data_IF_489870795588
#
_entry.id   IF_489870795588
#
_cell.length_a   1.000
_cell.length_b   1.000
_cell.length_c   1.000
_cell.angle_alpha   90.00
_cell.angle_beta   90.00
_cell.angle_gamma   90.00
#
_symmetry.space_group_name_H-M   'P 1'
#
loop_
_entity.id
_entity.type
_entity.pdbx_description
1 polymer ?
#
# COMPACT_ATOMS: atom_id res chain seq x y z
N UNK A 1 20.47 16.76 9.96
CA UNK A 1 19.35 16.33 9.79
C UNK A 1 18.27 16.55 9.07
N UNK A 2 18.49 17.89 7.76
CA UNK A 2 17.44 17.98 6.65
C UNK A 2 17.13 16.94 5.82
N UNK A 3 18.65 16.67 6.04
CA UNK A 3 18.46 15.09 4.50
C UNK A 3 17.96 14.30 5.00
N UNK A 4 17.49 13.64 5.92
CA UNK A 4 17.29 12.70 6.25
C UNK A 4 15.78 12.80 6.49
N UNK A 5 15.13 13.93 6.81
CA UNK A 5 13.94 14.43 6.80
C UNK A 5 13.17 14.36 5.18
N UNK A 6 13.78 15.31 4.20
CA UNK A 6 13.18 15.31 3.34
C UNK A 6 13.59 13.70 2.95
N UNK A 7 14.43 12.81 2.94
CA UNK A 7 14.68 11.84 2.29
C UNK A 7 12.82 11.03 3.00
N UNK A 8 12.50 11.25 3.97
CA UNK A 8 11.69 10.62 4.68
C UNK A 8 10.66 10.84 3.32
N UNK A 9 10.40 12.27 3.52
CA UNK A 9 8.91 12.78 3.03
C UNK A 9 9.06 12.32 1.43
N UNK A 10 9.88 12.70 0.36
CA UNK A 10 10.23 12.19 -0.82
C UNK A 10 10.10 10.72 -1.24
N UNK A 11 10.33 9.46 -0.43
CA UNK A 11 10.47 8.66 0.07
C UNK A 11 8.94 8.19 -0.05
N UNK A 12 8.62 8.78 1.00
CA UNK A 12 6.74 8.26 1.06
C UNK A 12 5.83 9.05 0.30
N UNK A 13 6.60 10.23 -0.58
CA UNK A 13 5.49 10.67 -1.65
C UNK A 13 5.78 9.75 -2.97
N UNK A 14 7.12 9.30 -3.44
CA UNK A 14 6.82 8.38 -4.21
C UNK A 14 6.44 7.27 -3.87
N UNK A 15 6.07 6.45 -2.93
CA UNK A 15 5.39 5.59 -2.62
C UNK A 15 4.23 5.68 -2.78
N UNK A 16 3.24 6.76 -2.08
CA UNK A 16 2.08 7.13 -2.50
C UNK A 16 1.81 7.19 -3.77
N UNK A 17 2.55 7.78 -4.66
CA UNK A 17 2.56 7.67 -6.05
C UNK A 17 2.39 6.38 -6.73
N UNK A 18 3.13 5.74 -6.40
CA UNK A 18 3.56 4.58 -6.83
C UNK A 18 2.64 3.21 -6.64
N UNK A 19 1.50 3.61 -5.31
CA UNK A 19 1.09 2.54 -4.80
C UNK A 19 -0.51 3.28 -6.04
N UNK A 20 -0.92 4.51 -5.81
CA UNK A 20 -2.13 4.83 -6.73
C UNK A 20 -1.71 4.61 -7.81
N UNK A 21 -0.48 4.72 -8.46
CA UNK A 21 -0.52 4.19 -10.07
C UNK A 21 -0.67 2.41 -10.13
N UNK A 22 0.19 1.75 -9.26
CA UNK A 22 -0.14 0.62 -9.16
C UNK A 22 -0.99 0.01 -9.36
N UNK A 23 -2.02 0.35 -7.86
CA UNK A 23 -3.42 -0.25 -7.69
C UNK A 23 -4.40 0.23 -9.16
N UNK A 24 -4.50 1.69 -9.60
CA UNK A 24 -4.53 1.74 -10.34
C UNK A 24 -4.99 1.35 -12.05
N UNK A 25 -3.28 0.94 -12.62
CA UNK A 25 -3.20 -0.10 -13.40
C UNK A 25 -3.91 -1.42 -13.10
N UNK A 26 -3.36 -1.92 -12.26
CA UNK A 26 -3.43 -3.30 -11.90
C UNK A 26 -5.76 -3.45 -11.83
N UNK A 27 -5.79 -2.44 -11.22
CA UNK A 27 -7.29 -2.40 -11.72
C UNK A 27 -8.18 -2.27 -13.21
N UNK A 28 -7.24 -1.33 -13.96
CA UNK A 28 -7.58 -0.93 -15.48
C UNK A 28 -7.30 -2.00 -15.92
N UNK A 29 -6.29 -3.02 -15.76
CA UNK A 29 -6.15 -4.23 -16.82
C UNK A 29 -6.38 -5.69 -16.22
N UNK A 30 -6.89 -5.66 -14.69
CA UNK A 30 -7.93 -7.02 -14.07
C UNK A 30 -9.38 -6.87 -14.61
N UNK A 31 -9.86 -5.47 -14.29
CA UNK A 31 -11.11 -4.95 -14.03
C UNK A 31 -11.74 -5.86 -12.77
N UNK A 32 -12.87 -5.39 -12.23
CA UNK A 32 -13.35 -5.59 -11.26
C UNK A 32 -13.78 -7.10 -10.88
N UNK A 33 -14.01 -7.91 -12.31
CA UNK A 33 -14.67 -9.48 -11.88
C UNK A 33 -13.31 -10.34 -11.22
N UNK A 34 -11.55 -9.32 -11.20
CA UNK A 34 -10.57 -10.46 -11.22
C UNK A 34 -10.50 -9.49 -9.62
N UNK A 35 -10.60 -8.07 -9.61
CA UNK A 35 -10.59 -7.89 -8.02
C UNK A 35 -11.69 -8.35 -6.75
N UNK A 36 -12.69 -8.58 -7.48
CA UNK A 36 -13.89 -8.75 -6.44
C UNK A 36 -14.43 -10.21 -6.32
N UNK A 37 -14.63 -10.46 -5.47
CA UNK A 37 -15.49 -12.13 -5.57
C UNK A 37 -16.90 -11.70 -6.49
N UNK A 38 -17.37 -12.76 -7.19
CA UNK A 38 -18.55 -12.84 -8.05
C UNK A 38 -20.07 -12.26 -7.40
N UNK A 39 -20.54 -11.19 -7.82
CA UNK A 39 -21.79 -10.77 -7.29
C UNK A 39 -21.41 -10.07 -5.77
N UNK A 40 -20.13 -9.25 -5.53
CA UNK A 40 -19.60 -8.82 -4.21
C UNK A 40 -18.73 -7.90 -4.22
N UNK A 41 -18.64 -7.20 -3.34
CA UNK A 41 -17.45 -5.97 -3.03
C UNK A 41 -16.49 -7.02 -2.35
N UNK A 42 -16.45 -8.01 -1.93
CA UNK A 42 -15.46 -8.72 -1.12
C UNK A 42 -14.43 -8.78 -1.99
N UNK A 43 -13.03 -8.33 -1.44
CA UNK A 43 -12.00 -8.53 -2.44
C UNK A 43 -11.69 -10.05 -2.73
N UNK A 44 -11.03 -10.41 -3.96
CA UNK A 44 -10.83 -11.74 -4.34
C UNK A 44 -9.39 -12.17 -3.17
N UNK A 45 -8.86 -13.27 -3.78
CA UNK A 45 -7.63 -13.93 -2.82
C UNK A 45 -6.67 -13.21 -4.40
N UNK A 46 -6.96 -13.34 -5.46
CA UNK A 46 -6.14 -12.90 -6.53
C UNK A 46 -5.60 -11.51 -6.36
N UNK A 47 -6.78 -10.48 -6.04
CA UNK A 47 -6.27 -8.87 -5.49
C UNK A 47 -5.70 -9.02 -4.33
N UNK A 48 -5.70 -9.91 -3.53
CA UNK A 48 -5.11 -9.96 -2.16
C UNK A 48 -3.41 -9.81 -2.36
N UNK A 49 -3.23 -11.27 -3.47
CA UNK A 49 -2.05 -11.67 -3.21
C UNK A 49 -1.16 -10.52 -3.72
N UNK A 50 -1.96 -10.42 -5.14
CA UNK A 50 -1.58 -8.87 -5.83
C UNK A 50 -1.06 -7.51 -5.14
N UNK A 51 -1.93 -6.86 -3.85
CA UNK A 51 -1.85 -6.07 -3.19
C UNK A 51 -0.52 -6.23 -2.08
N UNK A 52 -0.48 -7.41 -1.61
CA UNK A 52 0.92 -7.85 -1.03
C UNK A 52 2.24 -7.36 -1.95
N UNK A 53 2.34 -8.29 -3.39
CA UNK A 53 3.35 -8.16 -3.78
C UNK A 53 3.73 -6.84 -4.01
N UNK A 54 2.55 -6.08 -4.49
CA UNK A 54 2.65 -4.40 -4.67
C UNK A 54 3.41 -3.72 -3.26
N UNK A 55 2.83 -3.97 -1.92
CA UNK A 55 3.20 -3.56 -0.89
C UNK A 55 4.62 -3.73 -0.65
N UNK A 56 5.24 -4.75 -0.75
CA UNK A 56 6.54 -5.49 -1.32
C UNK A 56 7.27 -4.87 -1.69
N UNK A 57 6.88 -4.30 -3.25
CA UNK A 57 7.88 -3.71 -4.53
C UNK A 57 7.85 -2.30 -3.88
N UNK A 58 6.83 -1.40 -3.68
CA UNK A 58 6.94 -0.32 -3.41
C UNK A 58 7.61 -0.09 -2.00
N UNK A 59 7.68 -0.65 -1.09
CA UNK A 59 8.13 -1.05 0.03
C UNK A 59 9.82 -0.52 -0.38
N UNK A 60 10.31 -1.66 -0.76
CA UNK A 60 11.58 -1.69 -1.14
C UNK A 60 12.25 -1.06 -2.26
N UNK A 61 11.28 -0.28 -3.06
CA UNK A 61 11.71 1.07 -3.50
C UNK A 61 12.01 2.54 -2.92
N UNK A 62 10.52 2.50 -2.07
CA UNK A 62 10.71 3.60 -1.05
C UNK A 62 11.56 3.48 0.22
N UNK A 63 12.05 2.49 0.29
CA UNK A 63 13.56 2.01 1.36
C UNK A 63 14.82 2.21 0.64
N UNK A 64 14.82 2.17 -0.75
CA UNK A 64 16.11 1.96 -1.34
C UNK A 64 16.44 3.68 -1.84
N UNK A 65 15.10 4.41 -2.19
CA UNK A 65 15.62 5.94 -2.30
C UNK A 65 15.70 6.53 -0.82
N UNK A 66 15.11 6.46 -0.22
CA UNK A 66 15.23 6.97 1.20
C UNK A 66 16.96 7.16 1.55
N UNK A 67 17.20 5.59 2.03
CA UNK A 67 18.29 5.26 2.30
C UNK A 67 19.61 6.27 1.15
N UNK A 68 19.31 6.11 -0.48
CA UNK A 68 20.13 6.57 -0.97
C UNK A 68 19.99 8.06 -0.93
N UNK A 69 19.27 9.03 -0.85
CA UNK A 69 18.94 10.46 -0.32
C UNK A 69 19.33 10.44 0.83
N UNK A 70 19.83 9.73 1.89
CA UNK A 70 19.85 10.00 2.91
C UNK A 70 21.53 10.08 3.47
N UNK A 71 21.90 9.11 2.56
CA UNK A 71 23.42 8.30 2.35
C UNK A 71 24.01 8.27 4.04
N UNK A 72 22.75 7.69 4.86
CA UNK A 72 23.27 6.56 5.82
C UNK A 72 21.83 6.92 7.18
N UNK A 73 22.36 6.70 7.88
CA UNK A 73 21.88 6.88 9.21
C UNK A 73 20.34 5.87 9.75
N UNK A 74 19.45 6.37 10.39
CA UNK A 74 18.23 5.79 10.63
C UNK A 74 17.20 5.94 9.68
N UNK A 75 17.22 6.66 8.70
CA UNK A 75 15.95 7.13 7.81
C UNK A 75 14.88 6.07 7.26
N UNK A 76 15.39 5.42 6.79
CA UNK A 76 14.63 4.06 6.15
C UNK A 76 13.96 3.37 7.92
N UNK A 77 14.34 3.70 8.80
CA UNK A 77 13.67 2.96 9.89
C UNK A 77 12.16 4.01 10.27
N UNK A 78 12.90 5.24 10.25
CA UNK A 78 11.24 6.24 10.62
C UNK A 78 10.81 6.23 9.50
N UNK A 79 10.97 6.38 8.19
CA UNK A 79 10.34 5.90 6.64
C UNK A 79 9.36 4.34 7.03
N UNK A 80 9.81 3.43 7.53
CA UNK A 80 9.02 2.27 7.82
C UNK A 80 7.70 2.65 8.94
N UNK A 81 8.44 3.18 10.21
CA UNK A 81 7.29 3.54 10.85
C UNK A 81 6.29 4.69 10.84
N UNK A 82 6.89 6.06 10.20
CA UNK A 82 6.10 6.65 9.59
C UNK A 82 4.38 6.25 8.71
N UNK A 83 5.19 5.03 7.55
CA UNK A 83 4.02 3.99 6.96
C UNK A 83 3.51 3.10 7.57
N UNK A 84 4.00 2.53 8.61
CA UNK A 84 2.85 1.99 9.53
C UNK A 84 2.07 2.86 10.34
N UNK A 85 2.65 3.91 10.80
CA UNK A 85 1.47 4.87 11.37
C UNK A 85 0.17 5.51 10.97
N UNK A 86 0.64 6.07 9.54
CA UNK A 86 -0.46 6.42 8.57
C UNK A 86 -0.88 5.10 8.24
N UNK A 87 -0.44 4.45 7.54
CA UNK A 87 -1.21 2.64 7.19
C UNK A 87 -2.43 2.25 8.09
N UNK A 88 -2.10 2.41 9.48
CA UNK A 88 -2.81 2.13 10.51
C UNK A 88 -4.02 3.46 10.49
N UNK A 89 -3.41 4.54 10.62
CA UNK A 89 -4.30 5.69 10.73
C UNK A 89 -5.75 5.29 9.42
N UNK A 90 -5.23 5.40 8.68
CA UNK A 90 -6.03 5.19 7.65
C UNK A 90 -6.91 3.97 7.11
N UNK A 91 -6.15 2.87 8.09
CA UNK A 91 -6.60 1.59 7.84
C UNK A 91 -7.71 1.17 8.71
N UNK A 92 -7.59 1.63 9.99
CA UNK A 92 -8.97 1.38 11.07
C UNK A 92 -9.87 2.04 10.56
N UNK A 93 -9.93 3.05 10.61
CA UNK A 93 -11.09 3.94 10.04
C UNK A 93 -11.59 3.19 9.07
N UNK A 94 -10.96 2.81 7.59
CA UNK A 94 -11.30 2.15 6.16
C UNK A 94 -12.59 0.51 7.27
N UNK A 95 -11.38 -0.04 7.93
CA UNK A 95 -12.03 -1.31 9.02
C UNK A 95 -13.27 -1.41 9.04
N UNK A 96 -13.47 -0.17 9.78
CA UNK A 96 -15.12 1.01 10.70
C UNK A 96 -16.01 1.05 9.50
N UNK A 97 -15.49 1.91 8.72
CA UNK A 97 -16.34 2.22 7.78
C UNK A 97 -17.17 1.12 6.74
N UNK A 98 -16.48 0.01 6.81
CA UNK A 98 -16.62 -0.90 5.62
C UNK A 98 -17.75 -1.94 6.29
N UNK A 99 -18.03 -1.94 7.52
CA UNK A 99 -19.57 -3.11 8.27
C UNK A 99 -20.28 -1.80 8.45
N UNK A 100 -20.62 -0.63 8.40
CA UNK A 100 -21.71 0.07 7.98
C UNK A 100 -22.21 0.05 6.36
N UNK A 101 -21.33 -0.50 5.11
CA UNK A 101 -21.68 -0.52 3.81
C UNK A 101 -23.16 -1.45 3.64
N UNK A 102 -23.91 -0.96 2.63
CA UNK A 102 -25.03 -2.05 2.76
C UNK A 102 -25.22 -3.15 2.02
N UNK A 103 -25.54 -4.50 2.30
CA UNK A 103 -25.20 -6.04 1.20
C UNK A 103 -25.09 -5.44 -0.34
N UNK A 104 -24.75 -4.61 -0.82
CA UNK A 104 -26.19 -4.40 -2.16
C UNK A 104 -25.03 -5.45 -2.95
N UNK A 105 -25.25 -6.10 -3.78
CA UNK A 105 -24.57 -7.15 -5.04
C UNK A 105 -24.47 -5.95 -5.86
N UNK A 106 -23.41 -6.71 -6.45
CA UNK A 106 -21.88 -5.74 -6.68
C UNK A 106 -22.30 -6.15 -8.68
N UNK A 107 -22.61 -4.45 -9.64
CA UNK A 107 -22.61 -4.99 -10.90
C UNK A 107 -21.75 -4.95 -11.34
N UNK A 108 -21.94 -5.95 -12.49
CA UNK A 108 -20.55 -6.44 -13.69
C UNK A 108 -19.45 -5.57 -14.06
N UNK A 109 -19.56 -4.07 -14.28
CA UNK A 109 -18.97 -3.12 -14.92
C UNK A 109 -19.31 -2.19 -13.09
N UNK A 110 -17.96 -1.52 -12.65
CA UNK A 110 -17.69 -0.99 -11.44
C UNK A 110 -16.59 -0.20 -11.86
N UNK A 111 -16.44 1.25 -12.14
CA UNK A 111 -15.44 1.72 -11.97
C UNK A 111 -13.93 2.06 -10.81
N UNK A 112 -13.35 2.46 -11.18
CA UNK A 112 -12.02 2.11 -10.11
C UNK A 112 -12.35 2.97 -8.58
N UNK A 113 -13.01 4.26 -9.03
CA UNK A 113 -13.47 4.97 -7.72
C UNK A 113 -14.63 4.69 -7.13
N UNK A 114 -15.56 4.28 -7.52
CA UNK A 114 -16.71 3.79 -6.98
C UNK A 114 -16.55 2.26 -6.04
N UNK A 115 -15.17 1.42 -7.11
CA UNK A 115 -14.86 0.47 -6.61
C UNK A 115 -14.21 0.27 -4.84
N UNK A 116 -13.19 1.53 -5.03
CA UNK A 116 -12.43 2.31 -3.55
C UNK A 116 -13.54 2.41 -2.67
N UNK A 117 -14.80 2.86 -2.87
CA UNK A 117 -15.52 3.01 -1.85
C UNK A 117 -16.40 2.35 -1.41
N UNK A 118 -16.81 0.85 -1.97
CA UNK A 118 -17.45 -0.01 -1.91
C UNK A 118 -16.76 -1.22 -1.29
N UNK A 119 -14.99 -1.22 -1.75
CA UNK A 119 -14.66 -2.13 -1.17
C UNK A 119 -14.87 -2.88 -0.15
N UNK A 120 -14.99 -4.52 0.31
CA UNK A 120 -14.68 -4.64 1.48
C UNK A 120 -13.60 -5.67 1.49
N UNK A 121 -12.57 -5.65 2.50
CA UNK A 121 -11.44 -6.13 2.82
C UNK A 121 -11.33 -6.98 4.31
N UNK A 122 -10.63 -8.54 4.07
CA UNK A 122 -10.26 -9.05 5.06
C UNK A 122 -10.14 -8.01 6.28
N UNK A 123 -10.41 -8.16 7.71
CA UNK A 123 -10.42 -6.96 8.99
C UNK A 123 -9.13 -6.55 9.02
N UNK A 124 -8.21 -8.16 8.47
CA UNK A 124 -6.98 -8.11 9.11
C UNK A 124 -5.61 -7.70 7.72
N UNK A 125 -6.71 -7.58 6.52
CA UNK A 125 -5.87 -7.27 5.85
C UNK A 125 -5.04 -5.68 5.76
N UNK A 126 -5.64 -4.48 6.05
CA UNK A 126 -5.46 -2.93 6.43
C UNK A 126 -4.31 -3.12 7.71
N UNK A 127 -3.60 -3.99 8.08
CA UNK A 127 -3.37 -3.85 9.24
C UNK A 127 -1.67 -4.67 8.78
N UNK A 128 -1.99 -5.68 8.09
CA UNK A 128 -1.29 -6.43 7.85
C UNK A 128 -0.20 -5.57 6.14
N UNK A 129 -1.09 -5.13 5.73
CA UNK A 129 -0.40 -4.57 4.09
C UNK A 129 1.01 -3.30 4.95
N UNK A 130 0.19 -2.51 5.12
CA UNK A 130 1.11 -1.09 5.99
C UNK A 130 2.53 -1.94 6.12
N UNK A 131 2.64 -3.02 7.72
CA UNK A 131 3.18 -3.57 8.06
C UNK A 131 4.47 -4.48 6.92
N UNK A 132 3.99 -5.61 5.88
CA UNK A 132 4.68 -5.85 5.01
C UNK A 132 5.24 -4.93 4.03
N UNK A 133 4.70 -3.51 3.82
CA UNK A 133 5.42 -2.52 3.04
C UNK A 133 6.57 -1.98 3.88
N UNK A 134 5.98 -1.91 5.35
CA UNK A 134 7.82 -1.66 6.07
C UNK A 134 8.42 -2.43 6.28
N UNK A 135 8.53 -3.84 6.32
CA UNK A 135 9.67 -4.79 5.95
C UNK A 135 9.90 -4.41 4.30
N UNK A 136 9.20 -4.28 3.93
CA UNK A 136 9.85 -3.57 2.46
C UNK A 136 10.57 -2.36 2.52
N UNK A 137 10.66 -1.66 3.28
CA UNK A 137 11.42 -0.68 3.49
C UNK A 137 12.96 -0.63 4.31
N UNK A 138 12.68 -1.50 4.93
CA UNK A 138 13.75 -2.15 5.71
C UNK A 138 14.57 -3.10 5.06
N UNK A 139 14.50 -3.79 4.16
CA UNK A 139 14.99 -4.46 3.01
C UNK A 139 15.58 -3.48 1.74
N UNK A 140 14.72 -2.85 1.56
CA UNK A 140 15.48 -1.77 0.70
C UNK A 140 16.34 -0.69 0.90
N UNK A 141 16.05 -0.32 1.92
CA UNK A 141 16.98 0.79 2.77
C UNK A 141 18.43 -0.29 3.12
N UNK A 142 18.43 -1.32 3.42
CA UNK A 142 19.34 -2.48 3.77
C UNK A 142 20.05 -2.45 2.09
N UNK A 143 19.54 -2.93 1.50
CA UNK A 143 20.12 -3.28 -0.15
C UNK A 143 20.89 -1.78 -0.43
N UNK A 144 20.61 -0.55 -0.68
CA UNK A 144 21.05 0.51 -0.80
C UNK A 144 22.58 0.73 0.14
N UNK A 145 22.65 0.81 1.18
CA UNK A 145 23.71 0.79 1.93
C UNK A 145 25.00 -0.52 1.57
N UNK A 146 24.98 -1.35 1.08
CA UNK A 146 25.63 -2.86 0.88
C UNK A 146 26.82 -1.79 -0.61
N UNK A 147 25.55 -1.34 -1.21
CA UNK A 147 26.09 -0.23 -2.54
C UNK A 147 26.93 0.30 -2.54
N UNK A 148 27.17 1.44 -1.72
CA UNK A 148 28.29 2.21 -1.39
C UNK A 148 28.84 2.35 -0.46
#
# INVERSE_FOLDING_TARGET
MGRAILAVIVSYVVMFILFFAGFTCAYLILGADQAFKPGSYQVSNRWLALSFALHIVVGLVGGFLCAAIAKGGKAPLALAIVAVVIGLLLGIPAIMAQRNLPNTPRTRNVPNLEAMQKVRQPVWAPIALPIVAAVGILIGGKLKRREG
#
